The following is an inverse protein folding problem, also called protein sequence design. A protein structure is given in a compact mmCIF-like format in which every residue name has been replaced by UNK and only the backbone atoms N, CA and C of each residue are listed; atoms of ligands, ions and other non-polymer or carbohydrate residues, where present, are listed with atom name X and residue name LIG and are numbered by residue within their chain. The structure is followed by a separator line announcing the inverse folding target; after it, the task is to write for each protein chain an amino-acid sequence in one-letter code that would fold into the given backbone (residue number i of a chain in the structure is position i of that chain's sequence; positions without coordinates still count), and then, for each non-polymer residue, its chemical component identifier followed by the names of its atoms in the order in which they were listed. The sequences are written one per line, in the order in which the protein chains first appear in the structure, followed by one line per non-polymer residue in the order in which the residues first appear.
data_IF_998578551962
#
_entry.id   IF_998578551962
#
_cell.length_a   1.000
_cell.length_b   1.000
_cell.length_c   1.000
_cell.angle_alpha   90.00
_cell.angle_beta   90.00
_cell.angle_gamma   90.00
#
_symmetry.space_group_name_H-M   'P 1'
#
loop_
_entity.id
_entity.type
_entity.pdbx_description
1 polymer ?
#
# COMPACT_ATOMS: atom_id res chain seq x y z
N UNK A 1 -11.21 20.57 -7.66
CA UNK A 1 -11.83 19.22 -7.24
C UNK A 1 -11.71 18.70 -5.97
N UNK A 2 -12.50 17.70 -5.97
CA UNK A 2 -12.56 16.99 -4.70
C UNK A 2 -11.60 15.33 -4.79
N UNK A 3 -10.60 15.26 -4.33
CA UNK A 3 -9.85 13.81 -4.05
C UNK A 3 -9.80 13.20 -3.07
N UNK A 4 -9.72 11.61 -3.20
CA UNK A 4 -9.31 11.17 -1.85
C UNK A 4 -8.11 9.76 -1.91
N UNK A 5 -7.53 10.61 -1.06
CA UNK A 5 -6.02 9.67 -0.85
C UNK A 5 -6.22 8.77 0.19
N UNK A 6 -5.96 7.98 0.10
CA UNK A 6 -5.61 6.41 0.31
C UNK A 6 -4.19 5.62 0.27
N UNK A 7 -3.82 5.28 1.68
CA UNK A 7 -2.31 5.08 2.12
C UNK A 7 -2.40 3.83 2.34
N UNK A 8 -1.67 2.59 1.87
CA UNK A 8 -1.47 1.20 2.33
C UNK A 8 -0.09 0.96 2.22
N UNK A 9 0.11 0.99 3.73
CA UNK A 9 1.58 0.79 3.89
C UNK A 9 1.81 -0.64 4.42
N UNK A 10 3.08 -1.63 4.73
CA UNK A 10 3.75 -3.05 5.19
C UNK A 10 4.43 -3.49 4.84
N UNK A 11 5.15 -4.56 5.29
CA UNK A 11 6.05 -4.85 4.95
C UNK A 11 6.71 -5.02 3.78
N UNK A 12 7.84 -4.95 3.60
CA UNK A 12 8.10 -5.72 2.03
C UNK A 12 7.57 -7.08 1.77
N UNK A 13 7.24 -7.17 0.55
CA UNK A 13 6.35 -8.42 -0.33
C UNK A 13 5.04 -8.71 0.62
N UNK A 14 4.46 -7.74 1.41
CA UNK A 14 2.82 -7.88 2.09
C UNK A 14 2.12 -8.01 1.10
N UNK A 15 1.87 -7.57 -0.64
CA UNK A 15 1.00 -7.47 -1.50
C UNK A 15 0.58 -6.19 -1.36
N UNK A 16 1.11 -5.13 -0.80
CA UNK A 16 0.51 -3.32 -0.87
C UNK A 16 0.15 -3.47 -2.98
N UNK A 17 1.36 -3.12 -3.18
CA UNK A 17 1.15 -2.78 -5.00
C UNK A 17 -0.36 -4.07 -6.02
N UNK A 18 -0.24 -5.23 -5.14
CA UNK A 18 -1.55 -6.14 -5.55
C UNK A 18 -3.04 -5.67 -5.10
N UNK A 19 -2.94 -5.05 -3.80
CA UNK A 19 -4.34 -4.80 -3.49
C UNK A 19 -4.23 -3.46 -4.04
N UNK A 20 -3.28 -2.71 -3.88
CA UNK A 20 -3.47 -0.78 -4.59
C UNK A 20 -4.23 -1.24 -6.07
N UNK A 21 -3.38 -2.31 -7.13
CA UNK A 21 -4.27 -2.84 -8.58
C UNK A 21 -5.52 -3.01 -8.01
N UNK A 22 -6.02 -3.88 -7.25
CA UNK A 22 -7.10 -4.43 -7.18
C UNK A 22 -8.51 -3.60 -6.66
N UNK A 23 -7.85 -2.65 -5.84
CA UNK A 23 -8.85 -1.76 -5.48
C UNK A 23 -9.02 -0.19 -6.36
N UNK A 24 -8.19 -0.22 -7.62
CA UNK A 24 -8.16 0.53 -8.76
C UNK A 24 -8.99 0.26 -9.51
N UNK A 25 -9.56 -1.10 -10.02
CA UNK A 25 -9.84 -1.74 -10.77
C UNK A 25 -10.91 -1.41 -9.97
N UNK A 26 -11.38 -1.70 -8.54
CA UNK A 26 -13.11 -1.41 -7.94
C UNK A 26 -13.18 0.05 -8.48
N UNK A 27 -12.21 0.84 -8.10
CA UNK A 27 -12.88 2.07 -8.32
C UNK A 27 -13.25 2.70 -9.87
N UNK A 28 -12.20 2.04 -11.09
CA UNK A 28 -12.65 2.06 -12.14
C UNK A 28 -13.22 1.22 -13.18
N UNK A 29 -13.84 0.58 -12.27
CA UNK A 29 -15.05 -0.60 -12.85
C UNK A 29 -15.94 -0.30 -13.96
N UNK A 30 -16.25 -0.89 -14.93
CA UNK A 30 -17.50 -0.55 -15.58
C UNK A 30 -18.26 -1.37 -15.67
N UNK A 31 -18.31 -2.47 -14.35
CA UNK A 31 -19.52 -3.47 -14.65
C UNK A 31 -20.83 -2.94 -14.09
N UNK A 32 -20.28 -1.76 -13.02
CA UNK A 32 -21.60 -1.05 -12.22
C UNK A 32 -21.86 0.09 -13.39
N UNK A 33 -23.41 0.82 -12.83
CA UNK A 33 -23.36 2.15 -13.66
C UNK A 33 -22.91 2.88 -12.40
N UNK A 34 -21.82 3.40 -12.50
CA UNK A 34 -21.63 4.51 -11.44
C UNK A 34 -21.89 5.99 -12.81
N UNK A 35 -22.36 6.79 -12.10
CA UNK A 35 -22.77 8.04 -12.99
C UNK A 35 -21.63 8.93 -13.60
N UNK A 36 -20.32 8.54 -12.67
CA UNK A 36 -18.75 8.91 -13.90
C UNK A 36 -17.74 7.92 -13.02
N UNK A 37 -16.90 7.86 -14.37
CA UNK A 37 -15.56 7.49 -13.81
C UNK A 37 -15.00 8.24 -13.17
N UNK A 38 -14.59 7.77 -11.85
CA UNK A 38 -13.59 8.20 -10.78
C UNK A 38 -12.18 8.00 -11.41
N UNK A 39 -11.34 8.85 -12.11
CA UNK A 39 -9.98 8.75 -11.99
C UNK A 39 -9.37 7.99 -11.16
N UNK A 40 -8.55 6.77 -10.59
CA UNK A 40 -7.78 6.73 -10.00
C UNK A 40 -6.33 5.98 -10.05
N UNK A 41 -5.85 6.46 -9.75
CA UNK A 41 -3.85 6.60 -10.20
C UNK A 41 -3.56 5.73 -8.89
N UNK A 42 -2.48 5.35 -9.05
CA UNK A 42 -1.29 4.26 -7.86
C UNK A 42 -0.33 5.02 -8.39
N UNK A 43 0.63 5.54 -7.00
CA UNK A 43 1.83 5.92 -6.41
C UNK A 43 2.40 5.50 -5.80
N UNK A 44 3.22 4.82 -6.51
CA UNK A 44 4.09 3.45 -5.95
C UNK A 44 5.43 4.53 -4.99
N UNK A 45 5.36 4.41 -3.55
CA UNK A 45 6.45 4.94 -2.69
C UNK A 45 8.38 4.30 -2.96
N UNK A 46 7.85 2.94 -3.98
CA UNK A 46 9.38 2.87 -4.33
C UNK A 46 9.82 3.33 -6.13
N UNK A 47 9.12 4.00 -6.04
CA UNK A 47 9.44 5.11 -7.19
C UNK A 47 10.71 6.28 -6.73
N UNK A 48 10.32 6.27 -5.71
CA UNK A 48 11.27 7.67 -4.89
C UNK A 48 12.59 7.36 -4.04
N UNK A 49 13.29 5.71 -4.69
CA UNK A 49 14.39 5.33 -4.22
C UNK A 49 15.54 7.06 -4.77
N UNK A 50 16.39 6.83 -4.14
CA UNK A 50 17.43 7.78 -4.80
C UNK A 50 18.20 6.65 -5.52
N UNK A 51 19.14 7.42 -6.16
CA UNK A 51 19.91 6.53 -7.06
C UNK A 51 21.03 5.29 -6.16
N UNK A 52 21.21 4.48 -6.83
CA UNK A 52 22.08 3.16 -6.37
C UNK A 52 23.26 3.55 -5.26
N UNK A 53 24.09 4.42 -6.15
CA UNK A 53 25.30 4.80 -5.81
C UNK A 53 25.44 5.90 -4.47
N UNK A 54 23.64 6.48 -4.25
CA UNK A 54 23.71 7.67 -3.20
C UNK A 54 22.97 6.73 -1.83
N UNK A 55 22.68 5.40 -1.74
CA UNK A 55 22.35 5.00 -0.58
C UNK A 55 23.03 4.74 0.50
N UNK A 56 22.65 4.81 1.82
CA UNK A 56 23.72 4.65 3.06
C UNK A 56 24.58 2.89 2.72
N UNK A 57 25.60 2.86 3.23
CA UNK A 57 26.32 1.52 3.22
C UNK A 57 26.22 1.31 4.95
N UNK A 58 25.64 0.26 5.15
CA UNK A 58 25.66 -0.40 6.72
C UNK A 58 26.58 -1.76 6.62
N UNK A 59 27.01 -2.01 7.42
CA UNK A 59 27.92 -3.41 7.47
C UNK A 59 26.56 -4.63 7.28
N UNK A 60 27.05 -5.88 7.07
CA UNK A 60 25.55 -6.74 7.19
C UNK A 60 26.43 -7.93 8.06
N UNK A 61 25.80 -7.84 9.29
CA UNK A 61 26.04 -9.01 10.54
C UNK A 61 26.31 -10.59 9.55
N UNK A 62 26.92 -11.56 10.14
CA UNK A 62 28.19 -11.73 10.56
C UNK A 62 29.61 -11.11 10.00
N UNK A 63 29.49 -10.94 8.56
CA UNK A 63 30.71 -10.72 8.02
C UNK A 63 30.85 -9.48 7.94
N UNK A 64 30.50 -8.30 8.24
CA UNK A 64 30.52 -6.63 8.22
C UNK A 64 30.57 -6.39 7.10
N UNK A 65 30.51 -7.02 5.90
CA UNK A 65 30.65 -6.32 4.65
C UNK A 65 29.79 -5.27 4.21
N UNK A 66 30.03 -4.18 3.58
CA UNK A 66 29.06 -3.20 3.90
C UNK A 66 28.02 -3.40 2.22
N UNK A 67 26.80 -3.26 2.62
CA UNK A 67 25.52 -3.48 1.53
C UNK A 67 25.10 -2.12 1.76
N UNK A 68 24.36 -1.89 0.59
CA UNK A 68 23.29 -0.71 0.71
C UNK A 68 22.13 -0.92 1.03
N UNK A 69 21.91 0.12 1.83
CA UNK A 69 20.91 -0.30 3.24
C UNK A 69 19.55 -0.01 1.78
N UNK A 70 18.43 -0.55 1.42
CA UNK A 70 17.40 0.17 0.94
C UNK A 70 15.90 0.20 1.33
N UNK A 71 15.92 -0.24 2.93
CA UNK A 71 15.02 -0.25 3.62
C UNK A 71 15.09 0.80 4.91
N UNK A 72 16.12 2.16 4.59
CA UNK A 72 16.06 2.82 5.64
C UNK A 72 14.72 4.29 5.04
N UNK A 73 15.10 5.03 6.04
CA UNK A 73 14.09 6.30 5.41
C UNK A 73 15.13 7.12 4.35
N UNK A 74 16.40 7.48 4.74
CA UNK A 74 17.72 7.50 4.14
C UNK A 74 17.17 7.36 2.77
N UNK A 75 16.76 5.97 2.36
CA UNK A 75 17.40 5.63 0.94
C UNK A 75 15.79 6.05 -0.27
N UNK A 76 14.80 6.90 0.31
CA UNK A 76 14.18 7.52 -0.06
C UNK A 76 14.05 9.18 -0.34
N UNK A 77 13.53 9.81 -1.81
CA UNK A 77 13.25 10.89 -1.69
C UNK A 77 11.77 11.76 -1.29
N UNK A 78 12.15 11.95 0.10
CA UNK A 78 10.61 12.45 0.52
C UNK A 78 9.84 13.47 0.08
N UNK A 79 11.03 14.37 0.15
CA UNK A 79 10.65 15.41 -0.57
C UNK A 79 9.83 15.87 -1.96
N UNK A 80 10.35 14.81 -2.97
CA UNK A 80 9.71 14.49 -4.01
C UNK A 80 8.11 13.59 -4.05
N UNK A 81 8.82 12.63 -3.10
CA UNK A 81 7.03 11.70 -2.81
C UNK A 81 6.32 12.69 -2.60
N UNK A 82 6.28 14.01 -1.57
CA UNK A 82 5.57 14.34 -0.61
C UNK A 82 4.43 15.46 -2.40
N UNK A 83 5.75 15.75 -2.84
CA UNK A 83 5.25 16.81 -3.47
C UNK A 83 4.04 16.09 -4.94
N UNK A 84 4.69 14.85 -5.29
CA UNK A 84 4.16 14.00 -6.07
C UNK A 84 2.32 13.15 -5.80
N UNK A 85 2.56 13.21 -4.47
CA UNK A 85 1.20 13.08 -4.05
C UNK A 85 0.67 14.03 -3.84
N UNK A 86 0.72 15.25 -3.69
CA UNK A 86 0.22 16.56 -3.30
C UNK A 86 -0.35 17.03 -5.14
N UNK A 87 0.74 17.36 -6.20
CA UNK A 87 0.15 17.01 -7.26
C UNK A 87 -0.88 16.14 -8.01
N UNK A 88 -0.61 14.66 -7.23
CA UNK A 88 -1.53 13.46 -7.94
C UNK A 88 -3.19 14.06 -7.17
N UNK A 89 -3.14 14.04 -6.00
CA UNK A 89 -4.28 14.97 -5.47
C UNK A 89 -5.09 15.83 -6.11
N UNK A 90 -3.94 16.87 -6.70
CA UNK A 90 -5.02 18.42 -7.01
C UNK A 90 -5.18 18.09 -8.91
N UNK A 91 -4.85 17.20 -9.62
CA UNK A 91 -4.57 16.73 -11.07
C UNK A 91 -5.51 15.81 -11.65
N UNK A 92 -4.72 14.65 -10.17
CA UNK A 92 -5.59 13.10 -11.27
C UNK A 92 -4.46 12.72 -12.02
N UNK A 93 -3.31 13.18 -11.95
CA UNK A 93 -2.64 12.55 -12.60
C UNK A 93 -1.14 12.29 -12.16
N UNK A 94 -0.40 11.86 -12.32
CA UNK A 94 1.60 12.02 -12.29
C UNK A 94 1.74 13.36 -12.58
N UNK A 95 3.24 13.46 -11.86
CA UNK A 95 3.62 14.59 -12.34
C UNK A 95 4.11 14.47 -13.65
N UNK A 96 4.65 15.71 -14.26
CA UNK A 96 5.33 15.03 -16.10
C UNK A 96 7.30 14.62 -15.59
N UNK A 97 7.03 13.97 -15.94
CA UNK A 97 8.67 12.94 -16.23
C UNK A 97 8.39 11.84 -15.37
N UNK A 98 7.07 11.84 -14.57
CA UNK A 98 7.51 10.72 -13.48
C UNK A 98 7.42 9.52 -14.27
N UNK A 99 8.45 8.38 -13.70
CA UNK A 99 8.72 7.31 -14.21
C UNK A 99 8.23 5.79 -13.38
N UNK A 100 7.20 4.99 -13.50
CA UNK A 100 7.61 4.11 -12.37
C UNK A 100 7.84 2.67 -12.59
N UNK A 101 8.67 2.42 -11.89
CA UNK A 101 9.84 1.27 -12.49
C UNK A 101 8.95 -0.39 -11.84
N UNK A 102 7.77 -0.05 -11.23
CA UNK A 102 7.04 -1.02 -10.81
C UNK A 102 6.41 -1.57 -11.69
N UNK A 103 6.08 -0.80 -12.94
CA UNK A 103 5.47 -1.44 -14.37
C UNK A 103 5.81 -2.69 -14.83
N UNK A 104 7.24 -3.01 -14.98
CA UNK A 104 8.00 -3.97 -15.64
C UNK A 104 8.08 -5.20 -15.03
N UNK A 105 7.41 -5.27 -13.76
CA UNK A 105 7.72 -6.85 -13.49
C UNK A 105 6.69 -6.89 -12.88
N UNK A 106 5.03 -6.14 -12.70
CA UNK A 106 4.43 -6.21 -12.20
C UNK A 106 2.87 -7.50 -13.01
N UNK A 107 2.36 -7.98 -12.19
CA UNK A 107 1.52 -9.33 -12.73
C UNK A 107 0.12 -8.32 -12.98
N UNK A 108 -0.35 -8.44 -13.88
CA UNK A 108 -1.39 -7.26 -14.17
C UNK A 108 -2.24 -7.71 -13.54
N UNK A 109 -3.47 -6.70 -13.78
CA UNK A 109 -4.76 -6.32 -12.96
C UNK A 109 -5.18 -8.11 -13.35
N UNK A 110 -4.97 -8.06 -14.63
CA UNK A 110 -6.30 -9.45 -15.10
C UNK A 110 -5.90 -10.66 -14.24
N UNK A 111 -4.03 -11.19 -14.12
CA UNK A 111 -3.62 -11.69 -13.54
C UNK A 111 -3.86 -12.64 -12.20
N UNK A 112 -3.60 -11.19 -11.23
CA UNK A 112 -4.29 -11.02 -10.00
C UNK A 112 -5.57 -11.48 -9.95
N UNK A 113 -6.88 -10.98 -10.56
CA UNK A 113 -7.91 -11.42 -10.44
C UNK A 113 -8.21 -12.42 -11.00
N UNK A 114 -7.10 -13.54 -12.40
CA UNK A 114 -7.43 -14.73 -12.16
C UNK A 114 -6.80 -15.29 -11.34
N UNK A 115 -5.64 -15.22 -10.44
CA UNK A 115 -5.20 -15.80 -9.38
C UNK A 115 -6.41 -15.63 -8.07
N UNK A 116 -6.99 -14.49 -7.86
CA UNK A 116 -8.21 -14.34 -6.64
C UNK A 116 -9.17 -15.49 -7.20
N UNK A 117 -9.53 -16.05 -8.77
CA UNK A 117 -10.23 -16.43 -9.56
C UNK A 117 -10.01 -18.05 -8.72
N UNK A 118 -8.78 -18.34 -8.82
CA UNK A 118 -8.22 -19.51 -8.46
C UNK A 118 -7.65 -19.73 -6.97
N UNK A 119 -7.91 -19.03 -6.43
CA UNK A 119 -7.60 -18.98 -4.61
C UNK A 119 -9.16 -19.87 -4.28
N UNK A 120 -10.16 -19.86 -4.61
CA UNK A 120 -11.19 -19.99 -4.40
C UNK A 120 -11.64 -21.61 -3.81
N UNK A 121 -11.29 -21.89 -3.09
CA UNK A 121 -11.17 -22.99 -2.09
C UNK A 121 -11.56 -24.36 -2.39
N UNK A 122 -11.31 -25.62 -2.51
CA UNK A 122 -11.82 -26.78 -2.21
C UNK A 122 -13.32 -26.47 -2.35
N UNK A 123 -13.59 -26.94 -4.00
CA UNK A 123 -15.28 -27.05 -4.30
C UNK A 123 -16.09 -26.29 -5.82
N UNK A 124 -14.97 -26.23 -6.60
CA UNK A 124 -15.35 -26.28 -8.06
C UNK A 124 -15.03 -24.72 -8.09
N UNK A 125 -14.73 -24.93 -9.57
CA UNK A 125 -14.03 -23.98 -10.56
C UNK A 125 -15.01 -22.52 -10.58
N UNK A 126 -14.31 -22.15 -10.23
CA UNK A 126 -14.09 -20.35 -11.01
C UNK A 126 -15.12 -19.75 -10.84
N UNK A 127 -16.47 -19.79 -10.36
CA UNK A 127 -17.74 -18.65 -10.24
C UNK A 127 -17.11 -17.95 -9.28
N UNK A 128 -16.96 -18.43 -7.90
CA UNK A 128 -17.28 -17.76 -6.45
C UNK A 128 -15.96 -16.65 -6.54
N UNK A 129 -15.29 -16.77 -7.29
CA UNK A 129 -14.11 -15.30 -7.54
C UNK A 129 -14.38 -14.34 -8.13
N UNK A 130 -15.38 -14.35 -8.88
CA UNK A 130 -15.68 -13.53 -10.15
C UNK A 130 -16.72 -12.66 -8.89
N UNK A 131 -17.62 -13.30 -8.91
CA UNK A 131 -18.43 -13.10 -7.87
C UNK A 131 -18.50 -12.01 -6.45
N UNK A 132 -17.34 -12.09 -5.27
CA UNK A 132 -16.47 -11.50 -4.55
C UNK A 132 -16.22 -10.53 -5.25
N UNK A 133 -15.25 -10.60 -6.15
CA UNK A 133 -14.58 -9.36 -6.64
C UNK A 133 -15.88 -8.06 -7.40
N UNK A 134 -16.95 -9.06 -7.93
CA UNK A 134 -18.36 -7.65 -8.43
C UNK A 134 -18.61 -7.50 -7.28
N UNK A 135 -18.99 -7.92 -5.87
CA UNK A 135 -19.18 -7.42 -4.76
C UNK A 135 -18.52 -6.88 -3.58
N UNK A 136 -17.43 -6.53 -4.03
CA UNK A 136 -16.37 -5.75 -3.62
C UNK A 136 -16.41 -4.65 -4.65
N UNK A 137 -16.74 -4.27 -5.83
CA UNK A 137 -16.45 -3.87 -6.78
C UNK A 137 -18.21 -2.48 -5.93
N UNK A 138 -18.97 -3.26 -5.51
CA UNK A 138 -20.59 -2.59 -5.35
C UNK A 138 -20.20 -2.22 -3.83
N UNK A 139 -19.45 -2.58 -2.97
CA UNK A 139 -19.43 -2.01 -1.74
C UNK A 139 -18.02 -1.08 -1.83
N UNK A 140 -17.52 -0.88 -2.86
CA UNK A 140 -16.38 0.44 -3.46
C UNK A 140 -17.69 2.06 -3.59
N UNK A 141 -18.89 1.44 -4.89
CA UNK A 141 -19.17 2.43 -4.96
C UNK A 141 -19.98 3.07 -4.46
N UNK A 142 -20.87 2.13 -3.17
CA UNK A 142 -21.47 2.69 -2.48
C UNK A 142 -20.44 3.03 -1.46
N UNK A 143 -19.38 2.89 -0.95
CA UNK A 143 -18.83 3.89 -0.03
C UNK A 143 -18.45 5.41 -0.42
N UNK A 144 -18.21 5.53 -1.63
CA UNK A 144 -18.02 6.56 -2.41
C UNK A 144 -18.90 7.64 -2.89
N UNK A 145 -20.23 7.21 -3.37
CA UNK A 145 -21.32 7.48 -2.88
C UNK A 145 -21.86 8.29 -1.85
N UNK A 146 -21.85 7.75 -0.54
CA UNK A 146 -22.01 7.72 0.72
C UNK A 146 -20.75 9.00 1.07
N UNK A 147 -19.51 9.20 0.75
CA UNK A 147 -18.70 10.48 0.82
C UNK A 147 -18.80 11.41 0.24
N UNK A 148 -19.78 11.51 -1.21
CA UNK A 148 -19.77 12.28 -1.95
C UNK A 148 -21.04 13.17 -1.48
N UNK A 149 -22.16 12.04 -1.01
CA UNK A 149 -23.63 12.96 -0.46
C UNK A 149 -23.19 13.51 0.88
N UNK A 150 -22.20 12.67 1.75
CA UNK A 150 -21.85 13.72 2.73
C UNK A 150 -20.99 14.94 2.85
N UNK A 151 -20.06 15.15 1.79
CA UNK A 151 -19.22 16.19 1.09
C UNK A 151 -20.05 17.14 0.84
N UNK A 152 -21.20 16.93 0.24
CA UNK A 152 -21.81 17.72 -0.89
C UNK A 152 -20.85 17.83 -2.25
N UNK A 153 -20.17 17.23 -2.29
CA UNK A 153 -19.21 17.26 -3.52
C UNK A 153 -18.86 16.26 -3.98
N UNK A 154 -18.55 15.93 -5.10
CA UNK A 154 -17.87 15.05 -6.13
C UNK A 154 -16.96 14.79 -6.10
N UNK A 155 -16.60 13.44 -5.91
CA UNK A 155 -15.02 12.89 -5.67
C UNK A 155 -14.30 12.63 -7.52
N UNK A 156 -13.76 13.47 -8.02
CA UNK A 156 -12.92 13.42 -9.28
C UNK A 156 -12.03 12.71 -9.92
N UNK A 157 -10.83 12.44 -8.30
CA UNK A 157 -9.94 11.73 -8.24
C UNK A 157 -9.91 11.03 -7.01
N UNK A 158 -9.30 9.23 -7.27
CA UNK A 158 -8.98 8.71 -6.27
C UNK A 158 -7.34 8.57 -6.19
N UNK A 159 -6.28 8.84 -5.37
CA UNK A 159 -5.09 8.32 -5.24
C UNK A 159 -4.68 7.17 -4.25
N UNK A 160 -4.18 6.10 -4.92
CA UNK A 160 -3.68 5.14 -4.19
C UNK A 160 -2.58 5.33 -3.86
N UNK A 161 -1.99 5.21 -2.39
CA UNK A 161 -0.42 5.55 -2.91
C UNK A 161 0.22 4.44 -1.40
N UNK A 162 1.01 3.39 -2.05
CA UNK A 162 1.73 2.59 -1.29
C UNK A 162 2.72 2.71 -1.15
N UNK A 163 3.97 1.75 -0.15
CA UNK A 163 4.89 2.26 0.55
C UNK A 163 5.24 1.44 1.67
N UNK A 164 6.41 1.16 2.16
CA UNK A 164 6.68 -0.28 3.08
C UNK A 164 7.42 0.85 4.44
N UNK A 165 7.56 2.27 4.30
CA UNK A 165 7.50 3.38 5.15
C UNK A 165 6.41 4.30 5.07
N UNK A 166 5.33 4.61 4.83
CA UNK A 166 4.39 5.13 4.86
C UNK A 166 3.55 5.79 6.48
N UNK A 167 3.92 4.61 7.44
CA UNK A 167 3.29 5.03 8.41
C UNK A 167 4.61 4.50 9.21
N UNK A 168 6.00 5.03 9.12
CA UNK A 168 7.25 4.86 10.04
C UNK A 168 7.95 5.91 10.80
N UNK A 169 7.96 5.58 11.89
CA UNK A 169 8.21 6.45 13.31
C UNK A 169 8.85 7.43 12.10
N UNK A 170 8.15 9.15 12.68
CA UNK A 170 8.84 10.22 12.24
C UNK A 170 8.00 10.60 10.41
N UNK A 171 8.45 9.46 9.88
CA UNK A 171 7.50 9.63 8.53
C UNK A 171 6.06 10.09 8.55
N UNK A 172 5.17 9.15 9.02
CA UNK A 172 4.00 9.49 9.00
C UNK A 172 3.29 11.08 9.27
N UNK A 173 4.58 11.66 10.38
CA UNK A 173 4.06 12.54 11.44
C UNK A 173 4.33 14.17 9.67
N UNK A 174 4.84 13.57 8.81
CA UNK A 174 4.96 14.55 7.48
C UNK A 174 3.69 14.19 6.09
N UNK A 175 3.30 12.86 6.20
CA UNK A 175 2.35 12.79 5.15
C UNK A 175 0.92 12.32 6.19
N UNK A 176 0.58 12.47 7.38
CA UNK A 176 -0.73 11.66 7.79
C UNK A 176 -1.78 12.78 7.28
N UNK A 177 -1.54 13.82 7.16
CA UNK A 177 -2.64 15.04 6.79
C UNK A 177 -2.61 14.48 5.26
N UNK A 178 -1.90 14.30 4.40
CA UNK A 178 -2.27 13.69 3.16
C UNK A 178 -3.51 12.90 2.72
N UNK A 179 -3.66 11.87 3.64
CA UNK A 179 -3.82 10.58 3.48
C UNK A 179 -5.11 10.76 4.11
N UNK A 180 -6.62 10.54 3.73
CA UNK A 180 -7.72 10.34 3.98
C UNK A 180 -8.33 8.95 4.44
N UNK A 181 -7.25 7.77 3.81
CA UNK A 181 -8.13 6.38 4.63
C UNK A 181 -6.55 5.69 4.79
N UNK A 182 -5.99 5.01 6.17
CA UNK A 182 -4.68 4.44 6.44
C UNK A 182 -4.78 3.04 6.28
N UNK A 183 -4.29 2.25 5.12
CA UNK A 183 -4.18 1.08 5.68
C UNK A 183 -3.09 0.30 5.72
N UNK A 184 -2.91 -0.43 7.07
CA UNK A 184 -1.68 -1.24 7.18
C UNK A 184 -1.94 -2.73 7.16
N UNK A 185 -1.29 -3.16 6.26
CA UNK A 185 -1.03 -4.82 5.76
C UNK A 185 -0.48 -5.13 6.92
N UNK A 186 -0.44 -6.24 7.49
CA UNK A 186 0.25 -7.36 8.02
C UNK A 186 0.66 -8.76 7.47
N UNK A 187 1.70 -8.92 7.55
CA UNK A 187 1.73 -10.33 7.00
C UNK A 187 2.96 -11.22 8.46
N UNK A 188 3.43 -12.30 7.91
CA UNK A 188 4.06 -12.95 9.02
C UNK A 188 5.40 -13.15 8.60
N UNK A 189 6.19 -12.65 9.04
CA UNK A 189 7.61 -13.07 9.24
C UNK A 189 8.04 -14.13 8.04
N UNK A 190 7.84 -15.55 8.11
CA UNK A 190 8.04 -16.67 6.87
C UNK A 190 7.81 -16.26 6.18
N UNK A 191 6.19 -15.55 5.67
CA UNK A 191 5.68 -15.54 4.07
C UNK A 191 6.08 -14.11 3.78
N UNK A 192 6.34 -13.00 4.09
CA UNK A 192 7.22 -11.75 4.46
C UNK A 192 8.71 -12.40 3.43
N UNK A 193 9.53 -13.19 4.11
CA UNK A 193 10.82 -13.83 3.90
C UNK A 193 11.13 -14.16 2.48
N UNK A 194 10.06 -15.69 3.00
CA UNK A 194 10.04 -16.31 1.60
C UNK A 194 9.32 -15.29 0.34
N UNK A 195 8.38 -14.66 0.02
CA UNK A 195 8.19 -14.17 -1.07
C UNK A 195 8.97 -12.98 -1.80
N UNK A 196 10.28 -12.59 -0.44
CA UNK A 196 11.23 -11.35 -0.63
C UNK A 196 12.06 -12.42 -1.75
N UNK A 197 12.42 -13.63 -0.96
CA UNK A 197 13.46 -14.88 -1.38
C UNK A 197 13.03 -14.83 -2.74
N UNK A 198 12.26 -15.15 -3.20
CA UNK A 198 11.43 -15.81 -3.89
C UNK A 198 11.66 -14.73 -5.63
N UNK A 199 11.76 -13.62 -5.05
CA UNK A 199 11.99 -12.90 -6.33
C UNK A 199 13.36 -12.92 -6.86
N UNK A 200 13.55 -12.67 -7.78
CA UNK A 200 14.92 -12.87 -8.83
C UNK A 200 15.49 -11.01 -8.79
N UNK A 201 15.26 -9.85 -8.25
CA UNK A 201 15.81 -8.77 -7.63
C UNK A 201 14.71 -8.23 -8.03
N UNK A 202 15.55 -6.77 -8.12
CA UNK A 202 14.61 -5.56 -8.42
C UNK A 202 14.99 -4.45 -9.07
N UNK A 203 14.40 -4.17 -10.47
CA UNK A 203 14.63 -2.73 -11.34
C UNK A 203 15.00 -1.12 -9.99
N UNK A 204 16.14 -0.61 -10.57
CA UNK A 204 16.23 0.40 -9.64
C UNK A 204 16.90 1.63 -10.28
N UNK A 205 16.92 2.24 -9.74
CA UNK A 205 17.12 4.01 -10.94
C UNK A 205 18.30 3.68 -11.72
N UNK A 206 19.73 2.95 -11.23
CA UNK A 206 20.85 2.57 -11.96
C UNK A 206 21.13 1.29 -12.41
N UNK A 207 20.19 0.32 -12.37
CA UNK A 207 20.48 -1.25 -12.81
C UNK A 207 19.30 -1.85 -12.21
N UNK A 208 19.93 -2.47 -11.34
CA UNK A 208 19.09 -3.89 -10.95
C UNK A 208 19.94 -4.18 -9.84
N UNK A 209 18.81 -4.77 -8.81
CA UNK A 209 19.60 -5.10 -6.97
C UNK A 209 19.03 -6.13 -6.64
N UNK A 210 19.65 -7.48 -5.91
CA UNK A 210 19.59 -8.61 -5.44
C UNK A 210 19.76 -8.65 -4.01
N UNK A 211 18.89 -8.98 -3.26
CA UNK A 211 19.04 -9.22 -1.77
C UNK A 211 20.50 -9.93 -2.06
N UNK A 212 21.28 -9.85 -1.30
CA UNK A 212 22.86 -10.63 -0.42
C UNK A 212 21.91 -11.53 0.61
N UNK A 213 22.78 -13.08 0.35
CA UNK A 213 22.06 -13.74 1.29
C UNK A 213 22.30 -13.02 2.70
N UNK A 214 20.99 -13.85 3.43
CA UNK A 214 20.42 -12.96 4.51
C UNK A 214 20.28 -11.35 5.01
N UNK A 215 19.83 -10.96 3.78
CA UNK A 215 19.60 -9.36 4.02
C UNK A 215 18.48 -8.85 4.29
N UNK A 216 17.16 -10.09 4.27
CA UNK A 216 15.91 -9.49 4.59
C UNK A 216 16.02 -9.98 6.29
N UNK A 217 16.64 -10.93 6.94
CA UNK A 217 16.71 -11.57 8.37
C UNK A 217 17.87 -10.15 8.74
N UNK A 218 18.71 -9.72 8.35
CA UNK A 218 19.39 -8.95 8.99
C UNK A 218 19.04 -7.22 8.99
N UNK A 219 18.51 -7.17 8.19
CA UNK A 219 18.36 -5.87 7.79
C UNK A 219 16.74 -5.34 7.57
N UNK A 220 16.28 -6.05 6.56
CA UNK A 220 14.55 -5.42 5.88
C UNK A 220 14.19 -5.82 7.54
N UNK A 221 13.78 -7.00 8.01
CA UNK A 221 12.51 -6.96 9.01
C UNK A 221 13.33 -6.70 10.02
N UNK A 222 14.51 -6.26 10.75
CA UNK A 222 14.69 -5.16 11.56
C UNK A 222 14.22 -3.78 11.24
N UNK A 223 14.79 -3.15 9.92
CA UNK A 223 14.32 -2.01 9.95
C UNK A 223 12.85 -2.01 10.18
N UNK A 224 11.96 -2.76 9.31
CA UNK A 224 10.34 -2.72 9.71
C UNK A 224 10.44 -2.60 10.89
N UNK A 225 10.64 -3.79 11.73
CA UNK A 225 10.26 -3.30 13.24
C UNK A 225 10.83 -2.13 13.61
N UNK A 226 11.59 -1.69 13.67
CA UNK A 226 12.24 0.07 14.03
C UNK A 226 11.18 0.41 13.64
N UNK A 227 10.94 1.11 12.56
CA UNK A 227 10.09 1.82 12.42
C UNK A 227 8.45 1.70 12.10
N UNK A 228 7.75 0.69 12.86
CA UNK A 228 6.38 0.00 12.82
C UNK A 228 5.94 0.03 14.12
N UNK A 229 7.39 -0.57 15.14
CA UNK A 229 6.74 -0.90 16.47
C UNK A 229 6.21 -0.16 17.21
N UNK A 230 6.00 1.11 17.31
CA UNK A 230 5.57 2.36 18.01
C UNK A 230 3.93 2.07 17.92
N UNK A 231 3.40 1.86 16.78
CA UNK A 231 2.35 1.51 16.28
C UNK A 231 1.60 0.89 17.20
N UNK A 232 1.84 -0.63 17.33
CA UNK A 232 1.87 -1.16 18.08
C UNK A 232 1.58 -1.96 20.12
N UNK A 233 0.34 -2.16 20.57
CA UNK A 233 0.95 -1.75 22.15
C UNK A 233 1.60 -2.59 22.17
N UNK A 234 2.70 -2.20 23.34
CA UNK A 234 4.11 -2.44 23.80
C UNK A 234 4.72 -3.38 22.50
N UNK A 235 4.43 -2.61 21.52
CA UNK A 235 5.75 -2.76 20.62
C UNK A 235 5.79 -3.91 19.87
N UNK A 236 4.35 -4.79 20.54
CA UNK A 236 3.93 -6.11 19.96
C UNK A 236 3.18 -5.90 18.46
N UNK A 237 4.25 -6.32 17.40
CA UNK A 237 3.69 -6.30 16.10
C UNK A 237 2.78 -7.19 15.94
N UNK A 238 3.19 -8.68 16.57
CA UNK A 238 2.30 -9.83 16.21
C UNK A 238 0.50 -10.18 16.59
N UNK A 239 0.61 -9.19 17.71
CA UNK A 239 -0.72 -8.82 18.52
C UNK A 239 -1.88 -8.57 17.80
N UNK A 240 -1.09 -7.73 16.75
CA UNK A 240 -2.14 -6.80 15.41
C UNK A 240 -2.97 -5.68 16.68
N UNK A 241 -2.71 -5.33 17.91
CA UNK A 241 -3.18 -4.62 18.48
C UNK A 241 -2.50 -3.09 18.45
N UNK A 242 -3.30 -2.02 17.69
CA UNK A 242 -2.83 -1.12 17.52
C UNK A 242 -2.50 -0.53 19.32
N UNK A 243 -1.88 0.85 19.26
CA UNK A 243 -2.02 1.78 20.46
C UNK A 243 -3.16 2.88 19.57
N UNK A 244 -3.45 3.29 20.91
CA UNK A 244 -5.17 4.35 20.89
C UNK A 244 -4.40 5.64 19.68
N UNK A 245 -3.31 6.01 20.44
CA UNK A 245 -2.66 6.90 19.02
C UNK A 245 -2.70 6.92 17.65
N UNK A 246 -2.48 5.40 17.50
CA UNK A 246 -2.31 5.15 16.26
C UNK A 246 -3.32 4.59 14.89
N UNK A 247 -4.34 4.29 16.51
CA UNK A 247 -5.76 4.22 16.05
C UNK A 247 -6.79 5.29 15.79
N UNK A 248 -6.38 6.64 16.43
CA UNK A 248 -6.97 8.02 16.71
C UNK A 248 -6.69 8.62 15.27
N UNK A 249 -5.04 8.46 15.25
CA UNK A 249 -4.86 9.08 13.25
C UNK A 249 -4.97 8.36 12.32
N UNK A 250 -5.89 7.19 12.69
CA UNK A 250 -7.23 6.60 11.50
C UNK A 250 -6.24 5.39 11.06
N UNK A 251 -5.14 4.81 11.33
CA UNK A 251 -4.73 3.75 10.91
C UNK A 251 -5.70 2.45 11.34
N UNK A 252 -5.92 1.52 9.82
CA UNK A 252 -6.63 0.67 9.96
C UNK A 252 -5.16 -0.37 9.82
N UNK A 253 -5.57 -2.27 10.68
CA UNK A 253 -4.87 -3.07 10.43
C UNK A 253 -6.09 -4.33 10.63
N UNK A 254 -5.52 -5.57 9.98
CA UNK A 254 -6.24 -6.30 10.00
C UNK A 254 -6.13 -7.66 11.26
N UNK A 255 -7.06 -8.48 11.83
CA UNK A 255 -6.37 -8.51 12.72
C UNK A 255 -6.00 -9.89 12.41
N UNK A 256 -6.22 -10.70 11.49
CA UNK A 256 -5.66 -11.89 11.12
C UNK A 256 -4.07 -11.60 10.16
N UNK A 257 -3.07 -12.25 10.27
CA UNK A 257 -1.56 -12.05 9.86
C UNK A 257 -2.01 -12.33 8.21
N UNK A 258 -1.88 -13.85 8.43
CA UNK A 258 -2.12 -14.85 6.92
C UNK A 258 -3.37 -14.49 6.44
N UNK A 259 -3.55 -13.93 6.10
CA UNK A 259 -4.62 -13.59 4.98
C UNK A 259 -4.11 -13.46 3.22
N UNK A 260 -5.23 -14.06 2.53
CA UNK A 260 -5.10 -14.51 1.42
C UNK A 260 -5.51 -12.90 0.39
N UNK A 261 -4.72 -13.25 -0.44
CA UNK A 261 -4.92 -11.27 -1.17
C UNK A 261 -6.40 -10.62 -1.41
N UNK A 262 -7.63 -12.15 -1.53
CA UNK A 262 -9.02 -11.76 -1.45
C UNK A 262 -9.44 -11.66 -0.34
N UNK A 263 -9.32 -12.14 0.71
CA UNK A 263 -9.15 -11.69 2.55
C UNK A 263 -9.08 -10.24 2.82
N UNK A 264 -7.38 -10.26 1.93
CA UNK A 264 -6.70 -8.81 2.05
C UNK A 264 -7.92 -7.68 1.41
N UNK A 265 -8.23 -7.80 0.59
CA UNK A 265 -9.09 -7.23 -0.63
C UNK A 265 -10.38 -6.94 0.45
N UNK A 266 -11.23 -7.87 0.87
CA UNK A 266 -12.63 -7.85 1.43
C UNK A 266 -12.20 -7.15 2.56
N UNK A 267 -11.22 -7.12 3.59
CA UNK A 267 -10.47 -6.48 4.60
C UNK A 267 -10.49 -4.96 4.26
N UNK A 268 -9.62 -4.62 3.33
CA UNK A 268 -9.09 -3.24 3.08
C UNK A 268 -10.88 -2.42 2.23
N UNK A 269 -11.63 -3.12 1.52
CA UNK A 269 -13.11 -2.70 1.30
C UNK A 269 -14.04 -2.53 2.61
N UNK A 270 -13.75 -3.48 4.22
CA UNK A 270 -14.49 -3.37 4.62
C UNK A 270 -13.90 -1.75 5.55
N UNK A 271 -12.61 -1.48 6.00
CA UNK A 271 -11.65 -0.70 5.88
C UNK A 271 -12.21 1.07 5.56
N UNK A 272 -12.79 0.89 4.17
CA UNK A 272 -13.29 2.04 4.03
C UNK A 272 -14.61 2.40 3.54
N UNK A 273 -15.39 1.44 4.14
CA UNK A 273 -16.63 1.27 5.05
C UNK A 273 -17.02 1.92 5.99
N UNK A 274 -16.31 1.66 6.87
CA UNK A 274 -15.94 2.03 8.25
C UNK A 274 -15.45 3.86 7.99
N UNK A 275 -14.54 4.10 6.92
CA UNK A 275 -13.98 4.99 7.13
C UNK A 275 -15.17 6.17 7.04
N UNK A 276 -15.53 7.66 8.03
CA UNK A 276 -16.83 8.66 7.78
C UNK A 276 -16.14 9.40 6.94
N UNK A 277 -17.28 10.14 6.68
CA UNK A 277 -17.47 11.60 5.57
C UNK A 277 -16.42 12.42 6.66
N UNK A 278 -16.63 12.42 8.25
CA UNK A 278 -15.85 13.39 8.96
C UNK A 278 -14.75 13.06 8.93
N UNK A 279 -13.81 11.80 8.82
CA UNK A 279 -12.54 11.64 8.59
C UNK A 279 -12.05 11.78 7.53
N UNK A 280 -13.07 11.79 6.30
CA UNK A 280 -12.26 11.90 5.09
C UNK A 280 -12.11 13.92 5.42
N UNK A 281 -13.21 14.42 5.89
CA UNK A 281 -13.13 16.00 5.84
C UNK A 281 -12.31 16.95 6.68
N UNK A 282 -11.74 15.85 7.62
CA UNK A 282 -10.67 15.89 8.43
C UNK A 282 -9.23 16.84 8.48
N UNK A 283 -8.66 15.80 7.00
CA UNK A 283 -7.74 16.57 6.04
C UNK A 283 -7.89 17.01 5.05
N UNK A 284 -9.03 18.09 5.06
CA UNK A 284 -9.19 18.77 3.95
C UNK A 284 -9.49 20.47 4.30
N UNK A 285 -9.16 20.75 5.65
CA UNK A 285 -8.81 21.70 5.80
C UNK A 285 -7.60 22.55 6.24
#
# INVERSE_FOLDING_TARGET
MASICIAISGPSSSGKTSLSRLLRAAFTSKTLPHPHPTKCIILHGDDFYIPDSSLPLVPLPPTGEKVQDWDCPEALNFPQFLESVRYAKLHGAMPEGHQSYEGTHAVGVEESILRLSAEGGEGGAGTGGKERIVEMERRVVKWLERVEEGMGKRIENVVIVDGFLLFGEGVLEELKEEFDVKLLIRTPYEKAKKRREDREGYVTVEGFWSDPPGYFERLVWPAYLKQHSYLYKDGNMDSGVLTQEAFDSGIRTPKETDQSLMQTLEWAVSALEDTTVEDVMKNKK
#
